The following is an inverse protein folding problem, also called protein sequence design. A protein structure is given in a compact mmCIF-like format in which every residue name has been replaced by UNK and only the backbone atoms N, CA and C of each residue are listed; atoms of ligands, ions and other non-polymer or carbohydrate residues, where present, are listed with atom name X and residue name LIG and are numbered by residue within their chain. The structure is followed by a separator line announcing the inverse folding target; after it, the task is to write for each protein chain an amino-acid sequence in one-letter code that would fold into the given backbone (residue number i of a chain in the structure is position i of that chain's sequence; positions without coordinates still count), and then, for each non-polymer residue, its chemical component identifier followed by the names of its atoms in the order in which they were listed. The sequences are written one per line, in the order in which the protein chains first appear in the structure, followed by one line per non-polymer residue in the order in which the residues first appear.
data_IF_643679129526
#
_entry.id   IF_643679129526
#
_cell.length_a   1.000
_cell.length_b   1.000
_cell.length_c   1.000
_cell.angle_alpha   90.00
_cell.angle_beta   90.00
_cell.angle_gamma   90.00
#
_symmetry.space_group_name_H-M   'P 1'
#
loop_
_entity.id
_entity.type
_entity.pdbx_description
1 polymer ?
#
# COMPACT_ATOMS: atom_id res chain seq x y z
N UNK A 1 -5.08 -34.93 2.48
CA UNK A 1 -5.14 -34.10 3.50
C UNK A 1 -4.90 -32.66 3.03
N UNK A 2 -5.53 -31.55 3.27
CA UNK A 2 -4.60 -30.43 3.24
C UNK A 2 -3.96 -30.25 4.69
N UNK A 3 -2.69 -30.17 3.90
CA UNK A 3 -1.36 -29.58 4.49
C UNK A 3 -1.68 -27.90 5.32
N UNK A 4 -1.91 -27.90 6.25
CA UNK A 4 -2.16 -26.19 6.92
C UNK A 4 -1.09 -25.19 6.38
N UNK A 5 -1.53 -24.53 5.11
CA UNK A 5 -1.08 -23.16 4.12
C UNK A 5 0.19 -22.67 5.12
N UNK A 6 0.95 -22.36 4.60
CA UNK A 6 2.32 -21.64 5.53
C UNK A 6 1.48 -20.08 6.66
N UNK A 7 2.45 -20.14 7.50
CA UNK A 7 2.59 -18.79 8.70
C UNK A 7 2.33 -17.53 8.08
N UNK A 8 1.93 -16.67 7.63
CA UNK A 8 1.99 -15.37 7.53
C UNK A 8 1.81 -14.21 8.38
N UNK A 9 2.88 -13.63 8.24
CA UNK A 9 2.98 -12.60 9.43
C UNK A 9 3.12 -11.33 8.57
N UNK A 10 1.33 -10.67 9.15
CA UNK A 10 1.43 -9.21 8.18
C UNK A 10 1.31 -8.38 9.50
N UNK A 11 2.65 -7.09 9.29
CA UNK A 11 2.30 -6.25 9.82
C UNK A 11 2.12 -4.78 9.36
N UNK A 12 1.23 -3.91 9.73
CA UNK A 12 0.36 -2.88 9.67
C UNK A 12 -0.86 -3.40 8.87
N UNK A 13 -1.41 -4.35 9.94
CA UNK A 13 -2.49 -5.05 9.75
C UNK A 13 -3.63 -4.47 9.84
N UNK A 14 -3.52 -3.26 10.77
CA UNK A 14 -4.94 -2.28 10.43
C UNK A 14 -4.74 -1.41 9.00
N UNK A 15 -4.11 -1.01 8.83
CA UNK A 15 -4.10 -0.55 7.69
C UNK A 15 -4.57 -1.05 6.27
N UNK A 16 -4.80 0.20 5.61
CA UNK A 16 -6.09 0.16 4.57
C UNK A 16 -5.29 -1.33 3.54
N UNK A 17 -4.47 -1.49 2.90
CA UNK A 17 -4.07 -2.27 1.92
C UNK A 17 -3.59 -3.58 3.25
N UNK A 18 -3.32 -3.70 4.03
CA UNK A 18 -2.87 -4.89 5.27
C UNK A 18 -3.79 -5.65 5.76
N UNK A 19 -5.01 -4.90 6.04
CA UNK A 19 -6.70 -5.14 6.73
C UNK A 19 -7.56 -6.25 5.24
N UNK A 20 -7.24 -5.18 4.38
CA UNK A 20 -7.93 -6.24 2.81
C UNK A 20 -6.80 -7.43 2.74
N UNK A 21 -5.49 -7.32 2.95
CA UNK A 21 -4.86 -8.64 2.60
C UNK A 21 -4.82 -9.23 3.78
N UNK A 22 -5.06 -9.15 4.90
CA UNK A 22 -5.51 -10.01 6.08
C UNK A 22 -6.52 -10.58 5.41
N UNK A 23 -7.60 -10.42 5.06
CA UNK A 23 -8.87 -11.09 4.94
C UNK A 23 -8.89 -11.93 3.65
N UNK A 24 -7.85 -11.30 2.78
CA UNK A 24 -7.68 -12.57 1.35
C UNK A 24 -7.39 -13.36 1.71
N UNK A 25 -5.73 -13.34 2.61
CA UNK A 25 -5.28 -14.63 2.86
C UNK A 25 -6.04 -15.77 3.82
N UNK A 26 -6.49 -15.07 4.92
CA UNK A 26 -7.46 -15.76 5.16
C UNK A 26 -8.48 -16.67 5.07
N UNK A 27 -9.00 -16.15 4.09
CA UNK A 27 -10.21 -16.88 2.54
C UNK A 27 -9.37 -17.96 2.35
N UNK A 28 -8.44 -17.66 2.30
CA UNK A 28 -7.10 -18.73 1.08
C UNK A 28 -7.09 -19.48 1.83
N UNK A 29 -6.77 -19.94 3.59
CA UNK A 29 -6.96 -20.74 4.43
C UNK A 29 -5.72 -20.82 4.59
N UNK A 30 -5.21 -19.35 4.57
CA UNK A 30 -3.34 -19.35 5.48
C UNK A 30 -3.68 -18.95 6.85
N UNK A 31 -2.64 -19.43 7.61
CA UNK A 31 -2.13 -18.86 9.14
C UNK A 31 -2.21 -17.20 9.48
N UNK A 32 -2.43 -16.86 9.21
CA UNK A 32 -2.69 -15.10 9.38
C UNK A 32 -1.74 -14.57 10.84
N UNK A 33 -1.17 -13.95 11.34
CA UNK A 33 -0.74 -13.15 12.53
C UNK A 33 -1.05 -12.05 12.06
N UNK A 34 -1.46 -11.15 12.71
CA UNK A 34 -1.53 -9.45 12.23
C UNK A 34 -0.66 -8.39 13.56
N UNK A 35 0.00 -7.58 13.11
CA UNK A 35 0.76 -6.76 14.09
C UNK A 35 0.15 -5.40 13.29
N UNK A 36 0.32 -4.49 14.26
CA UNK A 36 -0.05 -2.67 14.33
C UNK A 36 0.04 -2.22 15.24
N UNK A 37 0.62 -0.73 15.31
CA UNK A 37 0.05 0.11 16.77
C UNK A 37 -0.40 0.87 16.67
N UNK A 38 -1.66 0.69 15.84
CA UNK A 38 -2.67 1.53 15.92
C UNK A 38 -2.49 2.94 15.64
N UNK A 39 -1.51 3.57 15.35
CA UNK A 39 -1.20 5.23 15.56
C UNK A 39 -2.03 5.86 14.38
N UNK A 40 -2.92 6.62 14.57
CA UNK A 40 -3.88 7.23 13.00
C UNK A 40 -2.66 8.05 12.08
N UNK A 41 -2.09 7.96 11.35
CA UNK A 41 -0.85 8.10 10.74
C UNK A 41 -2.04 9.64 9.79
N UNK A 42 -3.32 9.40 9.64
CA UNK A 42 -4.15 10.60 9.02
C UNK A 42 -5.24 10.92 9.63
N UNK A 43 -5.26 11.16 10.73
CA UNK A 43 -6.59 11.19 11.58
C UNK A 43 -7.41 10.44 11.85
N UNK A 44 -8.65 10.42 12.64
CA UNK A 44 -9.71 9.83 12.67
C UNK A 44 -9.47 8.16 12.92
N UNK A 45 -10.86 7.56 12.75
CA UNK A 45 -10.71 6.33 13.88
C UNK A 45 -10.07 5.23 12.78
N UNK A 46 -9.81 5.27 11.83
CA UNK A 46 -10.17 4.38 11.14
C UNK A 46 -9.13 2.46 10.95
N UNK A 47 -7.87 2.95 11.51
CA UNK A 47 -7.00 1.88 12.20
C UNK A 47 -7.72 0.94 12.85
N UNK A 48 -8.99 1.40 14.38
CA UNK A 48 -9.65 1.46 15.31
C UNK A 48 -10.29 0.46 14.50
N UNK A 49 -11.40 1.06 13.55
CA UNK A 49 -12.57 0.60 12.59
C UNK A 49 -11.73 -0.92 11.76
N UNK A 50 -10.52 -0.74 11.14
CA UNK A 50 -10.02 -1.66 10.40
C UNK A 50 -9.97 -3.22 11.37
N UNK A 51 -9.28 -3.14 12.58
CA UNK A 51 -8.85 -4.20 13.78
C UNK A 51 -10.24 -4.58 13.92
N UNK A 52 -11.36 -3.29 14.24
CA UNK A 52 -13.01 -4.39 15.29
C UNK A 52 -13.53 -5.17 14.24
N UNK A 53 -13.00 -5.04 12.65
CA UNK A 53 -13.37 -5.47 11.46
C UNK A 53 -13.19 -6.85 11.38
N UNK A 54 -11.43 -7.18 11.38
CA UNK A 54 -10.73 -8.14 11.49
C UNK A 54 -11.35 -9.27 12.40
N UNK A 55 -10.90 -8.53 13.80
CA UNK A 55 -11.72 -9.14 14.98
C UNK A 55 -12.65 -10.30 14.80
N UNK A 56 -14.15 -8.94 14.60
CA UNK A 56 -15.47 -9.28 14.43
C UNK A 56 -15.83 -10.18 13.10
N UNK A 57 -15.25 -10.20 11.76
CA UNK A 57 -15.30 -10.78 10.87
C UNK A 57 -14.86 -12.38 10.93
N UNK A 58 -13.47 -12.60 11.60
CA UNK A 58 -12.37 -13.71 11.10
C UNK A 58 -12.22 -14.73 12.41
N UNK A 59 -12.03 -13.49 13.36
CA UNK A 59 -11.75 -13.97 14.56
C UNK A 59 -9.49 -13.65 14.97
N UNK A 60 -9.57 -12.77 13.77
CA UNK A 60 -8.02 -12.68 13.78
C UNK A 60 -7.49 -11.59 14.96
N UNK A 61 -6.61 -11.72 15.95
CA UNK A 61 -6.60 -10.80 17.07
C UNK A 61 -5.16 -10.18 16.06
N UNK A 62 -5.35 -8.61 16.57
CA UNK A 62 -3.98 -7.68 16.12
C UNK A 62 -3.44 -7.46 17.09
N UNK A 63 -1.82 -8.00 17.43
CA UNK A 63 -1.07 -7.84 18.26
C UNK A 63 -0.53 -6.25 18.11
N UNK A 64 -0.74 -5.69 19.53
CA UNK A 64 -0.49 -4.04 19.21
C UNK A 64 1.05 -4.03 19.65
N UNK A 65 1.55 -3.49 18.31
CA UNK A 65 3.30 -3.20 18.68
C UNK A 65 3.58 -2.28 17.76
N UNK A 66 4.77 -1.37 18.51
CA UNK A 66 5.32 -0.46 17.50
C UNK A 66 6.68 -1.42 17.71
N UNK A 67 6.90 -1.21 15.87
CA UNK A 67 7.77 -2.02 15.38
C UNK A 67 9.22 -1.25 15.31
N UNK A 68 8.89 0.07 16.01
CA UNK A 68 9.95 0.68 16.05
C UNK A 68 10.77 0.84 17.90
N UNK A 69 10.43 0.07 18.32
CA UNK A 69 10.52 -0.62 19.90
C UNK A 69 11.62 -1.58 19.75
N UNK A 70 13.16 -0.98 19.77
CA UNK A 70 13.78 -2.19 19.52
C UNK A 70 14.11 -3.32 20.93
N UNK A 71 13.47 -2.63 21.99
CA UNK A 71 13.74 -3.57 23.04
C UNK A 71 12.60 -4.71 22.64
N UNK A 72 12.05 -4.91 21.64
CA UNK A 72 10.77 -6.20 21.35
C UNK A 72 11.09 -7.16 20.12
N UNK A 73 12.55 -6.86 19.84
CA UNK A 73 13.11 -7.23 19.09
C UNK A 73 12.70 -9.13 19.01
N UNK A 74 13.30 -9.86 20.44
CA UNK A 74 12.86 -11.17 20.53
C UNK A 74 11.92 -11.71 20.54
N UNK A 75 10.62 -10.87 20.61
CA UNK A 75 9.48 -11.61 20.68
C UNK A 75 8.93 -11.33 18.78
N UNK A 76 9.57 -10.16 18.36
CA UNK A 76 9.61 -10.17 16.74
C UNK A 76 10.10 -11.46 15.89
N UNK A 77 11.53 -11.75 16.19
CA UNK A 77 11.70 -12.99 16.30
C UNK A 77 11.01 -14.33 16.32
N UNK A 78 10.55 -14.41 17.46
CA UNK A 78 10.15 -15.78 17.70
C UNK A 78 8.43 -15.29 16.74
N UNK A 79 7.96 -14.24 16.24
CA UNK A 79 6.48 -14.43 15.89
C UNK A 79 7.08 -14.74 14.42
N UNK A 80 8.24 -14.35 13.78
CA UNK A 80 8.92 -14.45 12.34
C UNK A 80 9.25 -15.74 12.23
N UNK A 81 9.68 -16.56 13.24
CA UNK A 81 10.28 -17.89 12.93
C UNK A 81 9.07 -18.91 12.01
N UNK A 82 9.58 -19.35 10.95
CA UNK A 82 8.70 -20.16 10.05
C UNK A 82 7.52 -19.74 9.53
N UNK A 83 7.76 -18.46 9.23
CA UNK A 83 7.06 -17.41 8.08
C UNK A 83 7.44 -17.07 7.23
N UNK A 84 6.43 -16.44 6.63
CA UNK A 84 6.89 -15.47 5.49
C UNK A 84 5.84 -13.90 6.27
N UNK A 85 6.92 -13.35 5.87
CA UNK A 85 7.00 -11.38 6.42
C UNK A 85 6.25 -10.60 5.55
N UNK A 86 5.13 -10.04 5.55
CA UNK A 86 4.73 -9.40 4.31
C UNK A 86 4.57 -7.90 5.43
N UNK A 87 5.58 -6.49 5.12
CA UNK A 87 5.84 -5.63 5.93
C UNK A 87 4.87 -4.61 4.83
N UNK A 88 4.43 -4.23 5.76
CA UNK A 88 3.09 -3.02 5.08
C UNK A 88 2.77 -1.79 5.88
N UNK A 89 3.73 -2.01 7.37
CA UNK A 89 3.32 -0.86 8.26
C UNK A 89 4.64 0.32 7.59
N UNK A 90 3.86 1.52 7.99
CA UNK A 90 4.47 2.51 7.38
C UNK A 90 3.86 3.70 7.81
N UNK A 91 4.62 4.90 7.94
CA UNK A 91 4.15 6.37 7.43
C UNK A 91 3.82 6.66 6.43
N UNK A 92 2.82 6.48 5.84
CA UNK A 92 2.28 6.97 4.53
C UNK A 92 2.25 8.06 4.20
N UNK A 93 2.49 7.99 3.20
CA UNK A 93 1.90 9.96 1.86
C UNK A 93 3.03 10.98 2.00
N UNK A 94 3.27 11.15 0.67
CA UNK A 94 4.56 12.52 0.16
C UNK A 94 4.16 13.53 1.07
N UNK A 95 3.23 14.17 1.19
CA UNK A 95 2.51 15.57 1.87
C UNK A 95 2.81 15.34 3.43
N UNK A 96 1.95 14.10 3.89
CA UNK A 96 2.27 13.78 5.68
C UNK A 96 3.55 14.07 5.94
N UNK A 97 4.25 13.56 5.09
CA UNK A 97 6.08 12.97 5.58
C UNK A 97 7.12 14.98 5.60
N UNK A 98 6.31 15.38 4.85
CA UNK A 98 7.04 16.79 5.18
C UNK A 98 6.45 17.54 5.94
N UNK A 99 4.66 17.03 7.10
CA UNK A 99 4.62 17.58 8.06
C UNK A 99 5.04 16.80 9.33
N UNK A 100 5.13 15.72 9.12
CA UNK A 100 5.75 14.78 10.03
C UNK A 100 6.94 14.40 9.90
N UNK A 101 7.85 15.23 9.93
CA UNK A 101 9.17 14.02 9.37
C UNK A 101 9.84 13.23 10.34
N UNK A 102 10.03 13.38 11.58
CA UNK A 102 9.98 12.67 12.63
C UNK A 102 9.28 11.40 12.52
N UNK A 103 7.75 11.30 12.49
CA UNK A 103 7.41 10.03 13.07
C UNK A 103 7.79 9.48 11.16
N UNK A 104 7.88 9.96 10.25
CA UNK A 104 8.31 9.05 9.06
C UNK A 104 9.20 8.10 8.94
N UNK A 105 10.53 8.55 9.40
CA UNK A 105 11.64 8.46 9.12
C UNK A 105 11.93 7.01 10.67
N UNK A 106 11.02 7.60 11.87
CA UNK A 106 10.89 6.44 12.87
C UNK A 106 10.36 5.37 12.22
N UNK A 107 9.22 5.37 11.77
CA UNK A 107 8.01 4.54 11.07
C UNK A 107 8.43 3.63 10.10
N UNK A 108 9.47 4.35 9.20
CA UNK A 108 9.62 4.06 7.73
C UNK A 108 11.25 3.48 7.60
N UNK A 109 12.08 3.84 8.89
CA UNK A 109 13.55 3.69 8.37
C UNK A 109 13.82 3.10 9.90
N UNK A 110 13.54 3.01 11.02
CA UNK A 110 13.96 2.60 12.75
C UNK A 110 12.96 1.33 12.34
N UNK A 111 11.80 1.24 12.41
CA UNK A 111 11.01 0.19 12.28
C UNK A 111 11.08 -0.71 11.18
N UNK A 112 11.41 -0.35 9.61
CA UNK A 112 11.92 -1.50 8.90
C UNK A 112 13.25 -2.19 9.13
N UNK A 113 14.24 -1.05 9.75
CA UNK A 113 15.40 -2.36 10.22
C UNK A 113 15.25 -3.13 11.19
N UNK A 114 14.64 -2.38 12.36
CA UNK A 114 14.50 -3.66 13.27
C UNK A 114 13.53 -5.02 12.80
N UNK A 115 12.73 -4.76 11.68
CA UNK A 115 11.96 -5.70 11.29
C UNK A 115 13.02 -6.75 10.30
N UNK A 116 13.69 -5.71 9.33
CA UNK A 116 14.75 -6.44 8.42
C UNK A 116 15.62 -7.61 9.49
N UNK A 117 16.20 -7.25 10.84
CA UNK A 117 16.88 -7.99 11.61
C UNK A 117 16.25 -9.06 12.04
N UNK A 118 15.01 -8.35 12.60
CA UNK A 118 14.17 -9.77 13.02
C UNK A 118 13.89 -11.26 12.02
N UNK A 119 13.87 -10.58 10.63
CA UNK A 119 13.44 -11.51 9.42
C UNK A 119 14.91 -12.45 9.23
N UNK A 120 16.19 -11.88 9.44
CA UNK A 120 17.30 -12.31 9.22
C UNK A 120 17.21 -13.08 10.60
N UNK A 121 17.65 -12.80 11.93
CA UNK A 121 17.36 -13.68 13.16
C UNK A 121 16.63 -15.03 12.85
N UNK A 122 15.14 -14.42 12.85
CA UNK A 122 14.32 -15.46 12.75
C UNK A 122 14.85 -16.69 11.34
N UNK A 123 15.78 -16.21 10.58
CA UNK A 123 15.21 -17.08 9.19
C UNK A 123 14.18 -17.28 8.92
N UNK A 124 13.16 -16.42 8.61
CA UNK A 124 12.07 -16.36 7.34
C UNK A 124 12.15 -16.91 6.42
N UNK A 125 11.25 -17.70 6.17
CA UNK A 125 11.08 -18.41 4.74
C UNK A 125 10.86 -17.22 3.60
N UNK A 126 10.67 -15.99 4.05
CA UNK A 126 10.77 -15.10 2.56
C UNK A 126 10.49 -13.72 3.65
N UNK A 127 10.72 -12.46 2.98
CA UNK A 127 10.44 -10.99 3.33
C UNK A 127 9.76 -10.32 2.14
N UNK A 128 8.64 -10.10 2.23
CA UNK A 128 7.68 -8.94 1.19
C UNK A 128 7.48 -7.41 1.59
N UNK A 129 7.68 -6.72 1.84
CA UNK A 129 7.67 -5.11 1.89
C UNK A 129 7.11 -4.53 1.00
N UNK A 130 6.68 -3.28 1.86
CA UNK A 130 5.50 -1.96 0.47
C UNK A 130 6.77 -1.13 0.26
N UNK A 131 7.28 -0.87 -0.41
CA UNK A 131 7.95 0.02 -1.01
C UNK A 131 6.49 1.19 -2.41
N UNK A 132 7.20 2.02 -2.64
CA UNK A 132 6.14 3.03 -3.66
C UNK A 132 6.75 3.20 -5.00
N UNK A 133 5.44 3.44 -6.27
CA UNK A 133 6.04 4.31 -7.37
C UNK A 133 6.88 5.40 -7.15
N UNK A 134 6.71 6.37 -5.97
CA UNK A 134 7.19 7.50 -5.53
C UNK A 134 8.76 7.35 -5.40
N UNK A 135 9.35 5.73 -5.78
CA UNK A 135 10.53 6.21 -5.92
C UNK A 135 11.67 6.37 -7.02
N UNK A 136 10.30 6.28 -8.35
CA UNK A 136 10.40 6.93 -9.69
C UNK A 136 11.18 8.07 -9.55
N UNK A 137 10.15 8.84 -8.87
CA UNK A 137 10.47 10.24 -8.95
C UNK A 137 9.63 10.96 -10.16
N UNK A 138 10.33 11.87 -10.76
CA UNK A 138 9.83 12.35 -11.99
C UNK A 138 10.95 11.98 -12.87
N UNK A 139 10.26 11.55 -13.67
CA UNK A 139 11.15 10.64 -15.11
C UNK A 139 10.75 11.76 -16.51
N UNK A 140 9.70 12.13 -16.16
CA UNK A 140 8.98 13.06 -17.58
C UNK A 140 8.61 12.04 -18.31
N UNK A 141 7.81 11.23 -17.65
CA UNK A 141 7.09 9.93 -18.17
C UNK A 141 6.36 9.96 -19.45
N UNK A 142 7.14 9.63 -20.78
CA UNK A 142 6.12 9.18 -21.98
C UNK A 142 5.83 7.98 -21.79
N UNK A 143 6.62 7.03 -21.73
CA UNK A 143 6.51 5.68 -21.42
C UNK A 143 6.24 4.63 -20.03
N UNK A 144 5.81 3.43 -19.92
CA UNK A 144 5.30 2.94 -18.89
C UNK A 144 6.92 2.62 -18.51
N UNK A 145 7.36 3.02 -16.96
CA UNK A 145 8.36 2.58 -16.09
C UNK A 145 8.11 1.79 -15.84
N UNK A 146 9.34 0.79 -16.15
CA UNK A 146 10.03 0.34 -15.69
C UNK A 146 10.58 -0.35 -14.19
N UNK A 147 11.19 -1.17 -13.61
CA UNK A 147 11.61 -1.58 -12.25
C UNK A 147 13.27 -0.91 -11.87
N UNK A 148 13.81 -1.08 -13.17
CA UNK A 148 15.14 -0.99 -13.43
C UNK A 148 15.59 0.68 -13.46
N UNK A 149 14.35 1.45 -13.94
CA UNK A 149 14.56 2.95 -14.15
C UNK A 149 14.84 3.50 -12.64
N UNK A 150 14.03 2.78 -11.71
CA UNK A 150 14.47 3.53 -10.20
C UNK A 150 15.95 3.52 -9.68
N UNK A 151 16.20 4.85 -9.94
CA UNK A 151 17.68 4.98 -9.32
C UNK A 151 17.91 5.76 -8.33
N UNK A 152 16.78 5.84 -7.71
CA UNK A 152 17.15 6.74 -5.88
C UNK A 152 17.24 8.12 -6.50
N UNK A 153 17.91 8.82 -7.56
CA UNK A 153 18.37 10.30 -8.07
C UNK A 153 17.37 11.66 -7.91
N UNK A 154 16.10 10.96 -8.47
CA UNK A 154 15.12 11.91 -8.92
C UNK A 154 13.34 11.57 -7.93
N UNK A 155 14.24 10.91 -6.21
CA UNK A 155 12.93 11.00 -5.61
C UNK A 155 12.89 12.26 -5.20
N UNK A 156 11.66 12.88 -4.97
CA UNK A 156 11.00 14.05 -4.48
C UNK A 156 10.30 14.55 -3.21
N UNK A 157 9.98 13.41 -2.02
CA UNK A 157 9.59 13.71 -1.17
C UNK A 157 11.03 12.86 -0.01
N UNK A 158 10.47 12.89 1.46
CA UNK A 158 10.74 12.29 2.21
C UNK A 158 10.61 10.91 2.04
N UNK A 159 9.34 10.78 2.26
CA UNK A 159 8.33 9.73 2.29
C UNK A 159 9.48 8.90 0.52
N UNK A 160 9.30 9.49 -0.58
CA UNK A 160 9.69 8.89 -1.27
C UNK A 160 11.71 8.03 -1.26
N UNK A 161 12.43 9.20 -0.57
CA UNK A 161 13.13 8.94 0.32
C UNK A 161 13.59 7.60 0.97
N UNK A 162 12.79 7.94 2.07
CA UNK A 162 12.32 6.43 3.41
C UNK A 162 12.22 5.02 2.83
N UNK A 163 11.23 4.76 1.14
CA UNK A 163 10.96 3.73 0.44
C UNK A 163 11.97 3.24 -0.41
N UNK A 164 12.86 4.40 -1.13
CA UNK A 164 14.06 3.80 -1.70
C UNK A 164 15.07 3.28 -0.68
N UNK A 165 15.41 3.89 0.40
CA UNK A 165 16.43 2.77 1.42
C UNK A 165 15.99 2.15 2.29
N UNK A 166 14.96 2.01 1.91
CA UNK A 166 13.73 0.55 2.33
C UNK A 166 14.27 -0.79 1.32
N UNK A 167 14.25 -0.05 -0.05
CA UNK A 167 14.68 -0.93 -1.21
C UNK A 167 16.23 -1.74 -0.75
N UNK A 168 17.21 -0.42 -0.67
CA UNK A 168 18.55 -0.97 -0.63
C UNK A 168 18.73 -1.70 0.78
N UNK A 169 18.32 -1.52 1.93
CA UNK A 169 18.13 -2.10 3.10
C UNK A 169 17.81 -3.73 2.70
N UNK A 170 16.90 -3.72 2.31
CA UNK A 170 15.91 -4.89 1.72
C UNK A 170 17.08 -5.71 1.12
N UNK A 171 17.63 -5.42 0.09
CA UNK A 171 18.71 -5.87 -1.06
C UNK A 171 19.92 -6.41 -0.27
N UNK A 172 20.49 -5.31 0.02
CA UNK A 172 21.61 -5.66 1.22
C UNK A 172 21.17 -7.34 2.04
N UNK A 173 20.44 -6.97 2.57
CA UNK A 173 20.30 -7.85 3.90
C UNK A 173 19.46 -9.81 3.31
N UNK A 174 18.84 -9.49 1.98
CA UNK A 174 18.62 -11.00 1.31
C UNK A 174 20.16 -11.34 0.71
N UNK A 175 21.25 -10.19 -0.20
CA UNK A 175 22.53 -10.50 -0.51
C UNK A 175 22.90 -11.38 0.72
N UNK A 176 23.18 -10.88 2.23
CA UNK A 176 23.91 -11.33 3.43
C UNK A 176 22.74 -12.32 3.82
N UNK A 177 21.85 -12.70 3.80
CA UNK A 177 21.29 -13.73 4.39
C UNK A 177 20.88 -14.51 3.78
N UNK A 178 20.98 -14.73 2.37
CA UNK A 178 20.04 -15.64 1.43
C UNK A 178 18.01 -15.55 1.32
N UNK A 179 17.99 -14.54 2.02
CA UNK A 179 16.33 -14.83 2.69
C UNK A 179 15.67 -14.28 1.35
N UNK A 180 14.92 -14.59 0.43
CA UNK A 180 14.21 -14.28 -0.92
C UNK A 180 13.27 -12.81 -0.15
N UNK A 181 13.46 -12.09 -1.04
CA UNK A 181 12.56 -11.00 -0.27
C UNK A 181 12.34 -9.73 -1.49
N UNK A 182 11.31 -9.39 -1.33
CA UNK A 182 10.31 -8.66 -2.47
C UNK A 182 10.44 -6.81 -2.36
N UNK A 183 10.27 -6.25 -3.02
CA UNK A 183 10.30 -4.92 -2.87
C UNK A 183 9.03 -4.78 -3.25
N UNK A 184 7.70 -4.59 -2.89
CA UNK A 184 6.30 -4.09 -3.93
C UNK A 184 6.15 -2.75 -3.94
N UNK A 185 6.49 -2.09 -5.04
CA UNK A 185 6.44 -0.86 -5.33
C UNK A 185 4.93 -0.42 -6.11
N UNK A 186 4.06 -0.12 -4.89
CA UNK A 186 2.29 -0.12 -4.43
C UNK A 186 2.00 1.34 -5.61
N UNK A 187 1.41 1.20 -6.34
CA UNK A 187 0.63 2.21 -7.49
C UNK A 187 -0.02 3.00 -6.51
N UNK A 188 -1.48 3.66 -7.61
CA UNK A 188 -2.28 4.36 -6.45
C UNK A 188 -3.60 3.43 -6.18
N UNK A 189 -3.72 2.94 -5.15
CA UNK A 189 -4.30 1.65 -4.52
C UNK A 189 -5.81 2.72 -3.84
N UNK A 190 -6.84 2.14 -4.14
CA UNK A 190 -8.07 2.68 -3.94
C UNK A 190 -9.18 1.14 -3.40
N UNK A 191 -10.06 2.12 -2.56
CA UNK A 191 -11.15 1.02 -2.77
C UNK A 191 -11.92 1.17 -1.28
N UNK A 192 -12.32 0.37 -0.60
CA UNK A 192 -13.51 0.27 0.48
C UNK A 192 -12.07 0.81 1.80
N UNK A 193 -12.25 1.43 2.77
CA UNK A 193 -11.63 1.41 3.63
C UNK A 193 -10.46 2.17 3.35
N UNK A 194 -10.39 2.45 2.21
CA UNK A 194 -9.20 3.33 1.76
C UNK A 194 -8.57 4.69 2.85
N UNK A 195 -7.95 5.26 2.12
CA UNK A 195 -7.01 6.57 3.48
C UNK A 195 -8.17 7.56 2.97
N UNK A 196 -8.03 8.32 4.14
CA UNK A 196 -9.25 9.78 3.72
C UNK A 196 -8.34 10.90 3.20
N UNK A 197 -6.99 10.86 3.35
CA UNK A 197 -6.37 11.67 2.41
C UNK A 197 -5.78 11.64 1.20
N UNK A 198 -6.81 10.42 0.51
CA UNK A 198 -6.67 9.79 -1.00
C UNK A 198 -7.37 10.65 -1.95
N UNK A 199 -7.69 10.56 -3.39
CA UNK A 199 -8.41 11.34 -4.50
C UNK A 199 -9.44 10.99 -3.99
N UNK A 200 -10.12 9.47 -4.28
CA UNK A 200 -11.23 9.30 -4.14
C UNK A 200 -11.98 9.16 -2.96
N UNK A 201 -10.97 9.31 -1.88
CA UNK A 201 -11.81 9.30 -0.79
C UNK A 201 -12.28 11.04 -0.78
N UNK A 202 -11.63 12.15 -0.96
CA UNK A 202 -11.26 13.23 -0.82
C UNK A 202 -12.44 14.24 -2.05
N UNK A 203 -12.32 13.56 -3.16
CA UNK A 203 -13.38 13.49 -4.09
C UNK A 203 -14.91 13.19 -4.09
N UNK A 204 -15.01 12.52 -3.51
CA UNK A 204 -15.90 11.55 -2.45
C UNK A 204 -16.93 12.25 -1.83
N UNK A 205 -16.10 12.80 -0.71
CA UNK A 205 -16.67 13.38 0.58
C UNK A 205 -17.37 14.96 -0.02
N UNK A 206 -16.01 15.49 -0.55
CA UNK A 206 -16.69 16.65 -1.28
C UNK A 206 -17.64 17.20 -2.13
N UNK A 207 -18.01 15.41 -3.10
CA UNK A 207 -19.47 16.03 -4.46
C UNK A 207 -20.17 15.37 -3.37
N UNK A 208 -20.34 14.39 -2.18
CA UNK A 208 -21.37 14.15 -1.50
C UNK A 208 -21.92 15.53 -0.66
N UNK A 209 -20.82 16.04 -0.03
CA UNK A 209 -21.66 17.55 0.50
C UNK A 209 -21.39 18.82 -0.18
N UNK A 210 -21.17 18.71 -1.04
CA UNK A 210 -21.29 19.50 -1.91
C UNK A 210 -20.67 20.85 -2.13
N UNK A 211 -19.26 20.60 -1.99
CA UNK A 211 -18.34 21.15 -1.92
C UNK A 211 -17.28 21.16 -2.98
N UNK A 212 -16.19 22.43 -3.34
CA UNK A 212 -15.28 21.67 -4.32
C UNK A 212 -14.82 20.80 -4.65
N UNK A 213 -14.26 20.33 -5.50
CA UNK A 213 -13.08 19.55 -5.50
C UNK A 213 -12.02 20.15 -6.15
N UNK A 214 -10.88 19.79 -5.65
CA UNK A 214 -9.75 20.50 -6.42
C UNK A 214 -8.87 19.37 -7.20
N UNK A 215 -8.46 19.91 -8.23
CA UNK A 215 -7.27 19.00 -9.56
C UNK A 215 -6.36 19.57 -9.52
N UNK A 216 -5.16 19.04 -8.96
CA UNK A 216 -4.09 19.16 -9.50
C UNK A 216 -3.53 19.05 -10.97
N UNK A 217 -3.42 20.35 -11.48
CA UNK A 217 -3.28 20.18 -12.74
C UNK A 217 -4.73 20.37 -14.00
N UNK A 218 -4.76 20.53 -15.09
CA UNK A 218 -6.06 20.32 -15.95
C UNK A 218 -7.22 18.98 -15.47
N UNK A 219 -6.54 18.01 -15.80
CA UNK A 219 -7.18 16.68 -15.40
C UNK A 219 -6.88 15.80 -14.26
N UNK A 220 -5.91 16.61 -13.23
CA UNK A 220 -5.39 16.31 -12.46
C UNK A 220 -4.35 15.13 -11.93
N UNK A 221 -4.04 15.07 -13.23
CA UNK A 221 -3.10 14.30 -13.80
C UNK A 221 -3.95 12.42 -13.94
N UNK A 222 -2.74 11.51 -14.53
CA UNK A 222 -2.90 10.02 -14.96
C UNK A 222 -2.43 9.17 -13.57
N UNK A 223 -3.30 8.22 -13.17
CA UNK A 223 -2.93 7.16 -12.12
C UNK A 223 -2.72 5.49 -12.84
N UNK A 224 -1.91 5.26 -12.71
CA UNK A 224 -2.19 3.31 -12.52
C UNK A 224 -3.02 3.24 -11.16
N UNK A 225 -4.25 3.36 -11.27
CA UNK A 225 -5.08 3.53 -10.15
C UNK A 225 -6.06 1.52 -9.77
N UNK A 226 -5.19 1.49 -8.72
CA UNK A 226 -5.49 -0.40 -8.50
C UNK A 226 -6.75 -0.38 -7.58
N UNK A 227 -7.47 -1.21 -7.77
CA UNK A 227 -8.40 -1.55 -6.80
C UNK A 227 -7.58 -2.31 -5.83
N UNK A 228 -8.07 -2.37 -4.54
CA UNK A 228 -7.57 -3.05 -3.01
C UNK A 228 -7.33 -4.56 -3.61
N UNK A 229 -8.51 -4.81 -3.85
CA UNK A 229 -8.70 -6.75 -4.02
C UNK A 229 -7.69 -6.99 -4.94
N UNK A 230 -7.24 -6.31 -5.92
CA UNK A 230 -6.71 -6.51 -7.01
C UNK A 230 -4.89 -6.61 -6.84
N UNK A 231 -5.16 -5.71 -6.30
CA UNK A 231 -3.25 -5.68 -5.41
C UNK A 231 -2.98 -6.79 -4.31
N UNK A 232 -4.07 -6.95 -3.48
CA UNK A 232 -3.86 -7.72 -2.36
C UNK A 232 -3.91 -9.63 -2.86
N UNK A 233 -4.60 -9.51 -3.92
CA UNK A 233 -4.52 -10.75 -5.19
C UNK A 233 -3.07 -11.04 -5.79
N UNK A 234 -2.35 -9.80 -5.94
CA UNK A 234 -1.05 -9.72 -6.97
C UNK A 234 -0.36 -10.00 -5.57
N UNK A 235 0.02 -9.09 -3.92
CA UNK A 235 0.53 -9.85 -3.13
C UNK A 235 0.68 -11.25 -2.63
N UNK A 236 -0.60 -11.70 -2.64
CA UNK A 236 -0.72 -13.48 -2.23
C UNK A 236 0.34 -13.87 -3.92
N UNK A 237 0.07 -13.24 -4.73
CA UNK A 237 1.03 -14.15 -6.00
C UNK A 237 2.14 -14.40 -5.86
N UNK A 238 2.62 -13.33 -5.18
CA UNK A 238 4.21 -12.70 -5.03
C UNK A 238 4.69 -13.36 -3.90
N UNK A 239 3.59 -13.69 -3.07
CA UNK A 239 3.95 -14.61 -1.64
C UNK A 239 4.36 -16.14 -2.43
N UNK A 240 3.85 -16.49 -2.89
CA UNK A 240 3.30 -17.97 -3.88
C UNK A 240 4.60 -17.94 -4.91
N UNK A 241 4.89 -17.01 -5.33
CA UNK A 241 5.97 -16.95 -6.81
C UNK A 241 7.43 -17.71 -6.25
N UNK A 242 7.74 -18.39 -7.28
CA UNK A 242 9.26 -19.10 -7.32
C UNK A 242 10.57 -17.52 -6.88
N UNK A 243 11.14 -17.42 -6.61
CA UNK A 243 11.95 -16.02 -6.00
C UNK A 243 12.90 -16.24 -5.19
N UNK A 244 14.35 -16.15 -5.92
CA UNK A 244 15.49 -16.70 -5.27
C UNK A 244 16.37 -14.85 -5.32
N UNK A 245 16.74 -14.30 -3.86
CA UNK A 245 17.45 -13.22 -4.17
C UNK A 245 16.55 -12.15 -3.94
N UNK A 246 17.27 -11.02 -4.50
CA UNK A 246 16.13 -9.70 -4.29
C UNK A 246 15.12 -9.24 -5.67
N UNK A 247 13.89 -8.60 -5.60
CA UNK A 247 12.99 -8.40 -6.59
C UNK A 247 12.50 -6.86 -5.96
N UNK A 248 12.91 -5.97 -6.96
CA UNK A 248 11.17 -4.94 -6.91
C UNK A 248 10.48 -5.12 -7.75
N UNK A 249 9.40 -5.07 -7.88
CA UNK A 249 8.21 -5.63 -8.32
C UNK A 249 7.23 -4.39 -8.49
N UNK A 250 6.58 -3.71 -9.31
CA UNK A 250 5.67 -3.05 -9.52
C UNK A 250 4.20 -3.25 -9.16
N UNK A 251 3.54 -3.01 -8.53
CA UNK A 251 2.05 -3.77 -7.62
C UNK A 251 0.99 -2.59 -7.99
N UNK A 252 0.65 -2.99 -9.49
CA UNK A 252 -0.39 -2.60 -10.39
C UNK A 252 -0.80 -3.41 -11.07
N UNK A 253 -2.22 -2.68 -11.93
CA UNK A 253 -2.61 -3.62 -12.76
C UNK A 253 -3.24 -2.61 -13.86
N UNK A 254 -3.28 -2.92 -15.22
CA UNK A 254 -3.99 -2.30 -16.31
C UNK A 254 -3.47 -0.95 -16.34
N UNK A 255 -4.20 0.14 -17.27
CA UNK A 255 -3.24 0.92 -18.04
C UNK A 255 -3.93 2.17 -16.84
N UNK A 256 -3.16 3.54 -16.91
CA UNK A 256 -3.39 5.02 -16.33
C UNK A 256 -4.71 5.29 -16.51
N UNK A 257 -5.67 6.05 -15.70
CA UNK A 257 -6.43 6.39 -15.73
C UNK A 257 -6.55 8.22 -15.32
N UNK A 258 -7.06 8.77 -16.36
CA UNK A 258 -6.86 9.84 -15.80
C UNK A 258 -8.00 10.48 -14.20
N UNK A 259 -7.13 11.46 -13.56
CA UNK A 259 -7.94 11.44 -12.13
C UNK A 259 -9.18 12.28 -11.95
N UNK A 260 -9.70 12.87 -13.23
CA UNK A 260 -10.87 13.25 -13.48
C UNK A 260 -11.71 12.61 -13.69
N UNK A 261 -11.37 10.92 -14.61
CA UNK A 261 -12.31 9.93 -14.70
C UNK A 261 -13.15 9.20 -13.45
N UNK A 262 -12.04 9.53 -12.56
CA UNK A 262 -12.51 9.18 -11.71
C UNK A 262 -13.91 9.85 -10.71
N UNK A 263 -13.72 11.18 -10.85
CA UNK A 263 -14.33 12.32 -10.26
C UNK A 263 -15.85 12.14 -11.11
N UNK A 264 -15.84 11.41 -12.19
CA UNK A 264 -17.00 11.50 -13.05
C UNK A 264 -17.71 10.85 -12.64
N UNK A 265 -17.09 9.33 -12.59
CA UNK A 265 -17.59 8.45 -12.08
C UNK A 265 -18.27 8.82 -10.44
N UNK A 266 -17.60 9.54 -9.66
CA UNK A 266 -18.49 9.34 -8.74
C UNK A 266 -19.64 10.47 -8.70
N UNK A 267 -19.52 11.99 -9.69
CA UNK A 267 -20.42 12.61 -9.75
C UNK A 267 -21.65 11.38 -10.39
N UNK A 268 -21.65 10.51 -11.87
CA UNK A 268 -22.48 9.84 -11.99
C UNK A 268 -22.93 8.96 -10.82
N UNK A 269 -22.30 8.55 -10.16
CA UNK A 269 -22.92 7.73 -8.81
C UNK A 269 -23.95 8.22 -7.71
N UNK A 270 -23.20 10.04 -7.21
CA UNK A 270 -23.85 10.37 -6.47
C UNK A 270 -25.47 11.10 -6.93
N UNK A 271 -25.29 11.31 -8.46
CA UNK A 271 -26.32 12.12 -9.30
C UNK A 271 -25.97 13.61 -9.13
N UNK A 272 -24.89 14.34 -8.93
CA UNK A 272 -24.32 15.49 -8.51
C UNK A 272 -23.27 15.64 -9.45
N UNK A 273 -22.92 16.87 -10.02
CA UNK A 273 -22.11 17.83 -10.37
C UNK A 273 -21.03 18.23 -9.07
N UNK A 274 -19.56 18.13 -9.08
CA UNK A 274 -18.94 19.20 -8.06
C UNK A 274 -18.15 20.51 -8.90
N UNK A 275 -18.30 21.43 -8.22
CA UNK A 275 -17.79 22.79 -8.77
C UNK A 275 -16.06 22.20 -8.60
N UNK A 276 -15.37 22.65 -9.68
CA UNK A 276 -13.81 22.28 -10.03
C UNK A 276 -12.93 23.05 -9.79
N UNK A 277 -12.15 23.30 -8.71
CA UNK A 277 -10.81 24.26 -8.77
C UNK A 277 -9.19 23.73 -8.98
N UNK A 278 -8.96 24.32 -10.15
CA UNK A 278 -7.89 23.45 -10.38
C UNK A 278 -6.65 24.41 -10.70
N UNK A 279 -5.18 23.81 -9.51
CA UNK A 279 -4.44 24.80 -9.24
C UNK A 279 -3.46 23.81 -10.00
N UNK A 280 -2.18 24.63 -9.84
CA UNK A 280 -0.79 23.88 -10.09
C UNK A 280 -0.49 22.83 -9.51
N UNK A 281 0.23 21.81 -10.45
CA UNK A 281 0.66 20.22 -9.38
C UNK A 281 1.56 20.85 -8.55
N UNK A 282 1.89 20.25 -7.71
CA UNK A 282 2.97 21.00 -6.58
C UNK A 282 4.17 20.04 -7.10
N UNK A 283 5.76 20.71 -6.86
CA UNK A 283 6.56 20.06 -7.40
C UNK A 283 6.96 18.71 -6.56
N UNK A 284 6.32 18.39 -5.37
CA UNK A 284 6.42 16.72 -4.94
C UNK A 284 5.67 16.21 -5.67
N UNK A 285 4.93 16.31 -6.05
CA UNK A 285 3.87 15.63 -7.08
C UNK A 285 4.03 15.23 -8.50
N UNK A 286 3.94 14.39 -9.08
CA UNK A 286 3.72 14.06 -10.32
C UNK A 286 2.30 13.94 -11.51
N UNK A 287 2.80 14.40 -12.23
CA UNK A 287 1.51 14.62 -13.37
C UNK A 287 1.08 13.19 -14.14
N UNK A 288 2.27 12.38 -14.23
CA UNK A 288 1.75 10.88 -14.54
C UNK A 288 2.38 10.15 -14.33
N UNK A 289 1.62 8.90 -13.48
CA UNK A 289 2.35 7.28 -12.94
C UNK A 289 1.93 6.45 -14.10
N UNK A 290 2.78 5.79 -14.77
CA UNK A 290 2.45 4.50 -15.33
C UNK A 290 3.57 3.11 -15.37
N UNK A 291 2.98 2.48 -15.00
CA UNK A 291 3.76 1.02 -14.52
C UNK A 291 4.16 0.35 -16.04
N UNK A 292 4.70 -0.02 -15.62
CA UNK A 292 5.21 -1.40 -16.94
C UNK A 292 4.69 -2.48 -15.98
N UNK A 293 4.05 -3.54 -16.65
CA UNK A 293 3.36 -4.62 -16.55
C UNK A 293 4.33 -5.93 -16.43
N UNK A 294 5.27 -6.16 -17.09
CA UNK A 294 5.82 -7.36 -17.55
C UNK A 294 6.30 -8.27 -16.68
N UNK A 295 7.02 -7.35 -15.47
CA UNK A 295 7.61 -8.47 -14.34
C UNK A 295 6.38 -8.75 -13.71
N UNK A 296 5.29 -8.41 -13.03
CA UNK A 296 4.24 -8.71 -12.11
C UNK A 296 3.23 -9.40 -12.96
N UNK A 297 3.11 -9.33 -14.30
CA UNK A 297 2.33 -10.60 -15.41
C UNK A 297 3.04 -11.97 -15.08
N UNK A 298 4.80 -11.74 -15.42
CA UNK A 298 5.29 -12.92 -15.70
C UNK A 298 5.08 -13.50 -14.14
N UNK A 299 5.53 -12.58 -12.91
CA UNK A 299 5.54 -13.62 -11.25
C UNK A 299 4.06 -14.07 -11.37
N UNK A 300 2.85 -13.40 -11.80
CA UNK A 300 2.03 -13.53 -11.11
C UNK A 300 0.27 -13.88 -12.06
N UNK A 301 0.34 -14.53 -13.05
CA UNK A 301 0.01 -13.97 -14.00
C UNK A 301 -1.90 -13.22 -14.15
N UNK A 302 -1.11 -12.08 -13.07
CA UNK A 302 -2.29 -11.09 -12.76
C UNK A 302 -2.03 -10.54 -13.84
N UNK A 303 -3.22 -9.98 -14.97
CA UNK A 303 -3.54 -9.25 -15.93
C UNK A 303 -4.99 -8.42 -15.63
N UNK A 304 -5.77 -8.93 -15.13
CA UNK A 304 -6.99 -8.05 -14.78
C UNK A 304 -6.88 -7.00 -14.05
N UNK A 305 -7.85 -5.70 -14.58
CA UNK A 305 -8.08 -4.62 -13.67
C UNK A 305 -9.71 -4.62 -13.59
N UNK A 306 -10.05 -4.39 -12.16
CA UNK A 306 -11.33 -3.79 -11.86
C UNK A 306 -11.53 -2.47 -12.42
N UNK A 307 -12.38 -2.25 -13.00
CA UNK A 307 -12.79 -0.96 -13.62
C UNK A 307 -13.31 0.16 -12.48
N UNK A 308 -12.70 0.84 -13.21
CA UNK A 308 -12.96 2.19 -12.27
C UNK A 308 -14.23 2.65 -11.46
N UNK A 309 -15.17 2.96 -12.35
CA UNK A 309 -16.51 2.39 -12.22
C UNK A 309 -17.18 1.82 -11.18
N UNK A 310 -16.79 0.34 -11.24
CA UNK A 310 -16.92 -0.57 -10.18
C UNK A 310 -16.57 -0.27 -9.05
N UNK A 311 -15.06 0.43 -8.92
CA UNK A 311 -14.64 0.68 -7.63
C UNK A 311 -15.05 1.98 -7.07
N UNK A 312 -15.40 2.84 -8.04
CA UNK A 312 -16.15 3.98 -7.29
C UNK A 312 -17.55 3.45 -6.65
N UNK A 313 -18.70 2.54 -7.47
CA UNK A 313 -19.78 1.85 -7.17
C UNK A 313 -19.75 1.36 -5.76
N UNK A 314 -18.61 0.52 -5.71
CA UNK A 314 -18.48 -0.40 -3.78
C UNK A 314 -17.52 0.18 -3.11
N UNK A 315 -16.82 1.34 -3.20
CA UNK A 315 -16.38 2.91 -2.28
C UNK A 315 -17.90 3.35 -1.88
N UNK A 316 -18.68 3.95 -3.04
CA UNK A 316 -19.96 4.73 -2.61
C UNK A 316 -20.50 3.61 -1.24
N UNK A 317 -20.81 2.87 -1.73
CA UNK A 317 -21.83 1.39 -0.93
C UNK A 317 -21.51 1.96 0.37
N UNK A 318 -20.08 1.48 0.33
CA UNK A 318 -19.10 1.39 1.61
C UNK A 318 -18.63 2.65 2.31
N UNK A 319 -18.83 3.58 2.06
CA UNK A 319 -18.99 4.95 2.45
C UNK A 319 -20.16 5.94 3.16
N UNK A 320 -21.36 5.45 2.72
CA UNK A 320 -22.63 5.61 2.95
C UNK A 320 -22.75 4.78 4.57
N UNK A 321 -22.39 3.46 4.37
CA UNK A 321 -22.46 2.76 5.59
C UNK A 321 -22.00 2.97 6.56
N UNK A 322 -20.83 3.44 5.93
CA UNK A 322 -19.48 3.24 7.55
C UNK A 322 -18.88 4.30 7.58
N UNK A 323 -18.82 5.50 6.53
CA UNK A 323 -17.91 6.60 6.85
C UNK A 323 -18.48 7.85 7.10
N UNK A 324 -19.87 8.11 6.29
CA UNK A 324 -20.33 9.61 6.67
C UNK A 324 -20.26 10.03 7.47
N UNK A 325 -20.65 9.42 8.90
CA UNK A 325 -21.12 9.97 10.11
C UNK A 325 -19.33 9.98 10.69
N UNK A 326 -18.35 9.28 10.88
CA UNK A 326 -17.11 9.49 11.13
C UNK A 326 -16.13 10.30 10.22
#
# INVERSE_FOLDING_TARGET
MSGAKSKIVVTGAAGFIGMHLCEHLVAQGFDVVGIDNLKPAYGGPWSRLRKERLESSLGLQIIQMDLADTSRLSELIELFTGSTVVHLAAWPGVKSSHENPVDCVRANILAFANVAEAVAQAKAERFLFASSSSVYGDLGVKEAVREEQATGTNVKSLYASTKWMNEQLGKSQSESNGIPTIAMRFFSVVGEFGRPDMACWKFYKSTDEGLPVTLHGANGGARNFTYVKDAVAIVQKLIEAPLVGFEAVNVTCGEPIETITMLNEIEKNLGRSSERTVIKTPDYDIEKSWADLTKVEALTGHTSQTPIATVVERFSRWYTLNAKDN
#
